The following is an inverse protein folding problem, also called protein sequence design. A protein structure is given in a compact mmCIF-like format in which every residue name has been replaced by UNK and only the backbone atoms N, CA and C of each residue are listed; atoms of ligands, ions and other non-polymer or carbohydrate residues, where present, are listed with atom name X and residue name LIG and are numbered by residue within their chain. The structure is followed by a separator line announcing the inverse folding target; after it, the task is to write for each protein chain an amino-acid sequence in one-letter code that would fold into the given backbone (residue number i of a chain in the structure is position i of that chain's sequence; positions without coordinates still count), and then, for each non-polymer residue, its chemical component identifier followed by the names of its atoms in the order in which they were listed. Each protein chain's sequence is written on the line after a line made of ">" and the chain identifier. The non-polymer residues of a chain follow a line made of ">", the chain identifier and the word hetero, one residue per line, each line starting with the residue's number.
data_IF_815151236042
#
_entry.id   IF_815151236042
#
_cell.length_a   1.000
_cell.length_b   1.000
_cell.length_c   1.000
_cell.angle_alpha   90.00
_cell.angle_beta   90.00
_cell.angle_gamma   90.00
#
_symmetry.space_group_name_H-M   'P 1'
#
loop_
_entity.id
_entity.type
_entity.pdbx_description
1 polymer ?
#
# COMPACT_ATOMS: atom_id res chain seq x y z
N UNK A 1 -18.70 -8.50 -4.12
CA UNK A 1 -19.45 -9.25 -5.14
C UNK A 1 -20.70 -8.70 -4.91
N UNK A 2 -21.58 -8.73 -3.75
CA UNK A 2 -22.68 -7.65 -4.04
C UNK A 2 -23.20 -7.03 -4.54
N UNK A 3 -22.39 -5.74 -4.70
CA UNK A 3 -22.89 -4.49 -5.43
C UNK A 3 -22.13 -5.43 -6.84
N UNK A 4 -21.68 -5.97 -7.46
CA UNK A 4 -21.49 -6.27 -8.65
C UNK A 4 -23.14 -7.23 -9.62
N UNK A 5 -23.51 -8.06 -8.30
CA UNK A 5 -24.61 -8.50 -8.81
C UNK A 5 -25.87 -7.39 -8.50
N UNK A 6 -25.87 -6.43 -8.07
CA UNK A 6 -26.86 -5.51 -7.95
C UNK A 6 -26.55 -4.21 -9.11
N UNK A 7 -25.79 -4.55 -9.38
CA UNK A 7 -25.30 -3.66 -10.49
C UNK A 7 -25.59 -4.28 -12.03
N UNK A 8 -25.75 -5.35 -12.04
CA UNK A 8 -25.79 -6.23 -13.13
C UNK A 8 -27.77 -6.60 -13.19
N UNK A 9 -28.12 -6.91 -11.85
CA UNK A 9 -29.46 -6.13 -11.76
C UNK A 9 -29.95 -5.71 -12.10
N UNK A 10 -30.08 -4.53 -11.70
CA UNK A 10 -30.67 -2.99 -11.88
C UNK A 10 -30.20 -2.80 -13.09
N UNK A 11 -28.96 -2.57 -14.08
CA UNK A 11 -28.55 -2.55 -15.15
C UNK A 11 -29.64 -3.10 -16.15
N UNK A 12 -30.15 -4.49 -16.03
CA UNK A 12 -31.10 -5.21 -16.72
C UNK A 12 -32.62 -4.60 -16.66
N UNK A 13 -32.85 -4.19 -15.68
CA UNK A 13 -33.94 -3.43 -15.17
C UNK A 13 -34.25 -2.22 -15.84
N UNK A 14 -33.28 -1.41 -15.80
CA UNK A 14 -32.87 -0.04 -16.00
C UNK A 14 -33.02 -0.23 -17.72
N UNK A 15 -32.26 -1.03 -18.58
CA UNK A 15 -32.53 -1.31 -19.72
C UNK A 15 -33.71 -1.43 -20.53
N UNK A 16 -34.52 -2.49 -19.64
CA UNK A 16 -35.76 -3.09 -20.23
C UNK A 16 -37.22 -1.78 -20.28
N UNK A 17 -36.91 -0.93 -18.70
CA UNK A 17 -37.89 0.19 -18.49
C UNK A 17 -37.38 1.09 -19.26
N UNK A 18 -36.31 1.57 -20.35
CA UNK A 18 -35.64 3.10 -20.83
C UNK A 18 -34.88 3.08 -21.36
N UNK A 19 -34.80 2.58 -22.37
CA UNK A 19 -33.04 2.22 -23.57
C UNK A 19 -32.47 3.66 -23.28
N UNK A 20 -32.85 4.82 -23.58
CA UNK A 20 -32.63 6.11 -23.65
C UNK A 20 -32.01 6.41 -22.48
N UNK A 21 -32.85 6.81 -21.38
CA UNK A 21 -31.86 7.12 -19.92
C UNK A 21 -31.02 6.19 -19.39
N UNK A 22 -30.92 4.65 -20.33
CA UNK A 22 -30.44 3.99 -19.63
C UNK A 22 -28.77 4.01 -20.19
N UNK A 23 -29.01 4.42 -21.61
CA UNK A 23 -27.63 4.94 -22.43
C UNK A 23 -26.78 6.22 -21.63
N UNK A 24 -27.75 6.67 -21.39
CA UNK A 24 -26.98 8.09 -20.50
C UNK A 24 -26.77 7.75 -19.12
N UNK A 25 -27.26 6.51 -18.41
CA UNK A 25 -26.74 6.05 -16.89
C UNK A 25 -25.18 5.52 -17.04
N UNK A 26 -25.41 4.41 -18.56
CA UNK A 26 -24.11 3.63 -18.79
C UNK A 26 -22.76 4.91 -19.27
N UNK A 27 -23.11 5.54 -20.18
CA UNK A 27 -22.27 6.76 -20.48
C UNK A 27 -21.68 7.40 -18.71
N UNK A 28 -22.79 7.69 -18.27
CA UNK A 28 -22.04 8.53 -16.87
C UNK A 28 -20.86 7.88 -16.43
N UNK A 29 -21.36 6.13 -16.03
CA UNK A 29 -20.88 5.29 -15.23
C UNK A 29 -19.50 5.09 -16.08
N UNK A 30 -19.43 4.31 -17.58
CA UNK A 30 -17.85 4.16 -18.30
C UNK A 30 -16.89 5.29 -18.25
N UNK A 31 -18.00 7.11 -17.93
CA UNK A 31 -16.95 8.11 -17.84
C UNK A 31 -16.08 8.08 -16.73
N UNK A 32 -17.03 7.53 -15.50
CA UNK A 32 -16.89 7.46 -13.93
C UNK A 32 -15.34 6.10 -14.10
N UNK A 33 -15.99 5.33 -15.05
CA UNK A 33 -14.26 4.11 -14.77
C UNK A 33 -13.55 4.71 -15.15
N UNK A 34 -13.18 5.29 -16.73
CA UNK A 34 -12.48 5.97 -16.79
C UNK A 34 -11.25 6.96 -16.14
N UNK A 35 -12.19 7.90 -15.02
CA UNK A 35 -11.20 8.60 -14.48
C UNK A 35 -10.61 7.61 -13.29
N UNK A 36 -11.35 6.69 -12.77
CA UNK A 36 -10.63 5.54 -11.70
C UNK A 36 -9.38 5.45 -12.63
N UNK A 37 -9.20 4.90 -14.04
CA UNK A 37 -7.58 4.08 -14.56
C UNK A 37 -6.84 5.44 -14.78
N UNK A 38 -7.83 6.43 -15.04
CA UNK A 38 -6.72 8.00 -15.19
C UNK A 38 -5.39 7.88 -14.23
N UNK A 39 -6.69 8.35 -12.74
CA UNK A 39 -5.88 8.95 -11.35
C UNK A 39 -5.43 7.73 -10.86
N UNK A 40 -5.28 5.81 -10.97
CA UNK A 40 -4.58 5.15 -10.57
C UNK A 40 -3.44 5.55 -10.26
N UNK A 41 -2.60 5.69 -11.98
CA UNK A 41 -0.78 5.65 -12.15
C UNK A 41 -0.75 7.09 -10.48
N UNK A 42 -1.18 8.24 -10.55
CA UNK A 42 -1.19 9.28 -9.60
C UNK A 42 -1.00 8.73 -7.66
N UNK A 43 -2.16 8.53 -8.09
CA UNK A 43 -2.43 7.43 -6.46
C UNK A 43 -0.85 6.41 -6.08
N UNK A 44 -0.61 5.50 -7.08
CA UNK A 44 0.01 4.64 -6.72
C UNK A 44 1.41 5.37 -6.01
N UNK A 45 1.87 6.17 -6.84
CA UNK A 45 3.25 7.47 -6.89
C UNK A 45 3.04 8.04 -5.47
N UNK A 46 1.51 8.66 -5.31
CA UNK A 46 2.04 9.46 -4.13
C UNK A 46 1.92 8.38 -2.69
N UNK A 47 0.76 7.20 -2.93
CA UNK A 47 1.37 6.38 -2.24
C UNK A 47 2.61 5.91 -1.38
N UNK A 48 3.36 5.12 -2.79
CA UNK A 48 4.63 5.05 -2.55
C UNK A 48 5.45 6.16 -1.69
N UNK A 49 5.20 7.13 -1.95
CA UNK A 49 6.27 8.34 -1.27
C UNK A 49 5.61 8.26 0.05
N UNK A 50 4.33 8.77 0.24
CA UNK A 50 3.51 8.55 1.68
C UNK A 50 4.28 7.17 2.81
N UNK A 51 4.28 6.09 2.32
CA UNK A 51 4.76 5.10 2.67
C UNK A 51 6.19 5.11 3.22
N UNK A 52 7.34 5.55 2.57
CA UNK A 52 8.63 5.61 2.06
C UNK A 52 8.80 6.69 3.48
N UNK A 53 7.79 7.87 3.44
CA UNK A 53 7.98 8.91 4.05
C UNK A 53 7.73 8.56 5.50
N UNK A 54 6.44 8.31 5.89
CA UNK A 54 6.07 8.32 7.07
C UNK A 54 7.18 6.87 7.78
N UNK A 55 8.15 6.11 7.05
CA UNK A 55 8.57 5.20 7.35
C UNK A 55 9.39 5.90 8.53
N UNK A 56 10.39 6.67 7.08
CA UNK A 56 11.57 7.32 7.90
C UNK A 56 11.17 8.23 8.94
N UNK A 57 9.70 8.81 8.94
CA UNK A 57 9.54 9.98 10.09
C UNK A 57 9.41 8.96 11.01
N UNK A 58 8.69 7.88 11.67
CA UNK A 58 8.39 6.81 12.68
C UNK A 58 10.29 6.38 12.97
N UNK A 59 10.55 6.11 12.26
CA UNK A 59 12.35 5.79 12.07
C UNK A 59 13.03 6.61 13.16
N UNK A 60 12.83 8.00 12.90
CA UNK A 60 12.94 8.95 13.67
C UNK A 60 13.00 9.61 14.51
N UNK A 61 11.60 9.33 14.99
CA UNK A 61 10.66 9.35 16.34
C UNK A 61 11.21 8.46 17.55
N UNK A 62 11.17 6.99 17.15
CA UNK A 62 11.95 5.75 17.68
C UNK A 62 13.04 6.04 18.39
N UNK A 63 13.99 6.31 17.18
CA UNK A 63 15.51 7.06 17.43
C UNK A 63 15.12 7.90 17.82
N UNK A 64 14.83 9.14 18.42
CA UNK A 64 15.07 10.02 19.24
C UNK A 64 14.42 10.06 20.95
N UNK A 65 13.62 8.89 20.82
CA UNK A 65 12.69 8.48 21.82
C UNK A 65 13.95 7.32 22.63
N UNK A 66 14.42 6.88 22.08
CA UNK A 66 15.65 5.23 22.40
C UNK A 66 16.80 6.19 23.21
N UNK A 67 17.08 7.27 22.70
CA UNK A 67 17.87 8.50 22.40
C UNK A 67 17.97 9.66 23.75
N UNK A 68 16.84 9.51 24.19
CA UNK A 68 16.19 10.61 25.24
C UNK A 68 17.43 11.15 26.47
N UNK A 69 18.02 10.10 27.00
CA UNK A 69 18.82 10.59 28.12
C UNK A 69 19.94 10.87 27.19
N UNK A 70 20.56 10.49 26.42
CA UNK A 70 21.77 11.02 25.69
C UNK A 70 21.34 12.37 25.15
N UNK A 71 20.06 12.81 24.47
CA UNK A 71 20.03 14.18 24.10
C UNK A 71 20.03 15.00 25.38
N UNK A 72 19.05 14.58 26.35
CA UNK A 72 19.05 14.97 28.08
C UNK A 72 20.31 15.78 28.00
N UNK A 73 21.19 14.48 28.39
CA UNK A 73 22.23 14.78 28.84
C UNK A 73 22.98 16.24 27.80
N UNK A 74 23.06 15.40 26.56
CA UNK A 74 23.91 17.10 25.67
C UNK A 74 22.97 18.27 25.83
N UNK A 75 21.52 18.69 26.02
CA UNK A 75 20.95 19.57 26.13
C UNK A 75 21.27 20.13 24.25
N UNK A 76 20.50 18.69 23.64
CA UNK A 76 20.44 19.11 22.59
C UNK A 76 19.07 18.42 21.97
N UNK A 77 18.02 18.93 22.57
CA UNK A 77 16.15 19.25 22.23
C UNK A 77 16.54 19.70 21.18
N UNK A 78 16.41 21.24 20.91
CA UNK A 78 16.55 22.03 19.93
C UNK A 78 16.68 21.56 18.95
N UNK A 79 17.85 20.84 18.82
CA UNK A 79 18.60 20.04 17.51
C UNK A 79 18.05 19.22 16.76
N UNK A 80 17.40 18.25 17.72
CA UNK A 80 16.55 17.01 17.42
C UNK A 80 14.86 17.13 17.20
N UNK A 81 14.59 18.53 17.74
CA UNK A 81 13.32 18.96 17.30
C UNK A 81 13.07 19.34 15.72
N UNK A 82 14.10 20.51 15.88
CA UNK A 82 14.36 20.92 14.41
C UNK A 82 14.65 19.54 13.06
N UNK A 83 15.24 19.01 13.83
CA UNK A 83 15.34 17.31 12.57
C UNK A 83 14.47 16.65 12.14
N UNK A 84 13.76 16.36 13.34
CA UNK A 84 11.61 15.83 13.25
C UNK A 84 10.99 17.14 12.61
N UNK A 85 11.27 18.49 13.01
CA UNK A 85 10.41 19.19 12.16
C UNK A 85 9.91 18.79 10.72
N UNK A 86 11.98 19.17 10.11
CA UNK A 86 12.47 18.94 8.84
C UNK A 86 11.82 18.06 7.85
N UNK A 87 11.77 16.48 8.82
CA UNK A 87 10.85 15.25 8.00
C UNK A 87 9.53 15.83 8.53
N UNK A 88 8.79 16.05 9.44
CA UNK A 88 7.41 16.32 9.68
C UNK A 88 6.79 17.24 8.26
N UNK A 89 7.75 17.66 7.88
CA UNK A 89 7.40 19.06 6.79
C UNK A 89 7.44 18.40 5.69
N UNK A 90 8.54 17.74 5.39
CA UNK A 90 8.12 16.64 4.55
C UNK A 90 7.09 15.66 4.39
N UNK A 91 6.66 15.43 4.89
CA UNK A 91 5.38 14.39 5.25
C UNK A 91 4.09 15.19 5.24
N UNK A 92 4.08 16.26 5.46
CA UNK A 92 3.06 17.63 5.22
C UNK A 92 3.13 17.68 3.80
N UNK A 93 4.22 18.12 3.46
CA UNK A 93 3.92 18.29 1.65
C UNK A 93 3.44 16.95 0.93
N UNK A 94 4.07 16.00 0.78
CA UNK A 94 3.34 14.98 0.31
C UNK A 94 2.02 14.62 0.79
N UNK A 95 1.44 14.54 2.09
CA UNK A 95 0.11 14.94 2.28
C UNK A 95 -0.70 15.86 1.44
N UNK A 96 -0.10 17.16 1.52
CA UNK A 96 -0.58 17.75 0.61
C UNK A 96 -1.10 17.78 -0.62
N UNK A 97 -0.23 16.86 -1.41
CA UNK A 97 -0.01 16.71 -2.57
C UNK A 97 -1.17 15.56 -2.80
N UNK A 98 -1.25 14.68 -2.35
CA UNK A 98 -2.22 13.86 -1.92
C UNK A 98 -3.47 13.92 -1.93
N UNK A 99 -4.35 15.02 -0.83
CA UNK A 99 -4.97 15.82 -0.51
C UNK A 99 -5.37 16.40 -2.06
N UNK A 100 -4.62 17.20 -2.85
CA UNK A 100 -4.63 17.55 -4.07
C UNK A 100 -5.13 16.73 -5.30
N UNK A 101 -4.23 16.05 -5.35
CA UNK A 101 -4.90 14.50 -6.04
C UNK A 101 -6.45 14.61 -6.33
N UNK A 102 -6.61 13.82 -4.66
CA UNK A 102 -8.14 13.50 -4.26
C UNK A 102 -9.16 14.41 -4.18
N UNK A 103 -8.60 15.41 -3.96
CA UNK A 103 -9.84 16.50 -4.14
C UNK A 103 -10.13 17.16 -5.85
N UNK A 104 -9.06 16.97 -6.42
CA UNK A 104 -9.39 17.15 -8.12
C UNK A 104 -10.08 16.10 -8.82
N UNK A 105 -9.83 14.40 -8.10
CA UNK A 105 -10.63 13.49 -8.70
C UNK A 105 -12.03 14.00 -8.19
N UNK A 106 -12.08 14.04 -7.06
CA UNK A 106 -13.74 14.36 -6.66
C UNK A 106 -14.49 15.61 -7.06
N UNK A 107 -13.59 16.11 -7.47
CA UNK A 107 -14.46 17.76 -8.02
C UNK A 107 -14.88 17.34 -9.42
N UNK A 108 -13.60 16.48 -10.48
CA UNK A 108 -13.97 16.42 -12.02
C UNK A 108 -15.56 14.80 -11.99
N UNK A 109 -15.25 14.54 -10.82
CA UNK A 109 -15.95 13.42 -10.80
C UNK A 109 -17.20 13.66 -10.57
N UNK A 110 -18.10 14.56 -9.10
CA UNK A 110 -18.69 15.71 -9.24
C UNK A 110 -19.23 16.24 -10.44
N UNK A 111 -18.45 17.28 -10.72
CA UNK A 111 -18.97 17.79 -11.93
C UNK A 111 -19.51 16.85 -13.12
N UNK A 112 -19.00 16.07 -13.89
CA UNK A 112 -19.68 14.71 -14.27
C UNK A 112 -20.88 14.13 -13.92
N UNK A 113 -20.91 13.70 -12.94
CA UNK A 113 -21.97 12.91 -12.13
C UNK A 113 -23.29 14.40 -12.14
N UNK A 114 -22.98 15.15 -11.63
CA UNK A 114 -23.98 16.62 -11.65
C UNK A 114 -24.28 17.10 -13.18
N UNK A 115 -23.90 16.97 -13.83
CA UNK A 115 -24.31 17.49 -15.29
C UNK A 115 -25.13 16.15 -16.05
N UNK A 116 -24.45 14.99 -15.49
CA UNK A 116 -25.21 13.93 -16.37
C UNK A 116 -26.27 13.67 -15.90
N UNK A 117 -26.34 14.53 -14.55
CA UNK A 117 -27.82 13.75 -13.88
C UNK A 117 -28.61 14.97 -14.28
N UNK A 118 -28.57 15.93 -14.48
CA UNK A 118 -29.42 17.25 -14.73
C UNK A 118 -30.12 16.80 -16.25
N UNK A 119 -28.67 16.31 -17.65
CA UNK A 119 -29.24 15.58 -18.63
C UNK A 119 -30.84 14.67 -18.17
N UNK A 120 -29.95 13.61 -17.56
CA UNK A 120 -31.23 12.37 -17.15
C UNK A 120 -32.41 13.27 -16.58
N UNK A 121 -32.18 13.91 -15.88
CA UNK A 121 -33.82 14.26 -15.50
C UNK A 121 -34.22 15.29 -16.89
N UNK A 122 -33.64 16.12 -18.15
CA UNK A 122 -34.25 16.78 -18.74
C UNK A 122 -34.95 15.88 -19.64
N UNK A 123 -34.32 14.84 -19.98
CA UNK A 123 -34.17 13.90 -20.75
C UNK A 123 -35.78 12.69 -20.42
N UNK A 124 -35.51 12.93 -19.26
CA UNK A 124 -36.89 12.14 -18.40
C UNK A 124 -38.21 12.82 -18.34
N UNK A 125 -38.42 14.26 -17.82
CA UNK A 125 -39.05 14.78 -18.07
C UNK A 125 -39.51 15.14 -19.28
N UNK A 126 -38.90 15.24 -20.07
CA UNK A 126 -39.31 15.69 -21.57
C UNK A 126 -40.02 14.55 -21.89
N UNK A 127 -40.07 13.19 -21.85
CA UNK A 127 -40.47 11.48 -22.16
C UNK A 127 -41.65 11.34 -21.40
N UNK A 128 -41.80 12.32 -20.22
CA UNK A 128 -43.18 12.08 -19.59
C UNK A 128 -44.19 12.93 -19.71
N UNK A 129 -43.54 14.26 -20.38
CA UNK A 129 -44.90 15.29 -21.22
C UNK A 129 -45.43 14.87 -22.52
N UNK A 130 -43.93 13.64 -23.42
CA UNK A 130 -44.40 13.12 -24.40
C UNK A 130 -45.36 11.48 -24.75
N UNK A 131 -45.62 11.77 -23.09
CA UNK A 131 -46.39 10.53 -22.86
C UNK A 131 -45.50 8.98 -22.82
N UNK A 132 -44.78 8.94 -22.88
CA UNK A 132 -43.25 7.85 -23.27
C UNK A 132 -43.16 7.19 -22.20
N UNK A 133 -43.34 7.98 -21.00
CA UNK A 133 -42.76 7.68 -19.71
C UNK A 133 -43.90 8.13 -19.05
N UNK A 134 -44.18 6.79 -17.39
CA UNK A 134 -45.27 7.68 -16.73
C UNK A 134 -44.26 8.69 -15.48
N UNK A 135 -44.67 9.37 -14.78
CA UNK A 135 -44.03 10.22 -13.60
C UNK A 135 -43.62 8.76 -12.78
N UNK A 136 -44.32 7.64 -12.06
CA UNK A 136 -44.01 6.82 -11.46
C UNK A 136 -43.15 5.90 -12.21
N UNK A 137 -42.85 5.67 -13.46
CA UNK A 137 -41.96 4.93 -14.27
C UNK A 137 -39.99 6.01 -14.03
N UNK A 138 -40.67 7.04 -14.23
CA UNK A 138 -39.70 8.10 -14.08
C UNK A 138 -38.52 8.14 -12.80
N UNK A 139 -39.61 7.92 -11.71
CA UNK A 139 -39.60 8.20 -10.09
C UNK A 139 -38.27 6.61 -9.51
N UNK A 140 -39.10 5.79 -10.05
CA UNK A 140 -38.84 4.24 -10.11
C UNK A 140 -36.88 4.07 -10.90
N UNK A 141 -37.02 4.81 -12.47
CA UNK A 141 -35.83 4.51 -12.82
C UNK A 141 -34.55 5.57 -12.43
N UNK A 142 -34.77 6.59 -11.28
CA UNK A 142 -34.23 7.23 -10.94
C UNK A 142 -33.47 6.76 -9.81
N UNK A 143 -34.46 6.25 -8.73
CA UNK A 143 -34.08 5.84 -7.57
C UNK A 143 -33.22 4.62 -7.97
N UNK A 144 -33.70 3.26 -9.00
CA UNK A 144 -32.68 2.45 -9.39
C UNK A 144 -31.63 2.61 -9.68
N UNK A 145 -31.19 3.86 -10.98
CA UNK A 145 -30.26 4.55 -11.26
C UNK A 145 -29.12 4.52 -10.08
N UNK A 146 -29.51 4.86 -8.90
CA UNK A 146 -28.71 5.29 -8.02
C UNK A 146 -27.95 3.88 -7.62
N UNK A 147 -28.54 2.62 -7.39
CA UNK A 147 -28.14 1.48 -7.44
C UNK A 147 -26.94 0.48 -8.65
N UNK A 148 -27.35 1.04 -9.49
CA UNK A 148 -26.46 1.35 -10.17
C UNK A 148 -24.82 1.88 -10.68
N UNK A 149 -25.48 3.12 -10.28
CA UNK A 149 -23.85 3.98 -9.95
C UNK A 149 -23.30 3.93 -8.88
N UNK A 150 -23.89 3.50 -7.84
CA UNK A 150 -22.89 3.42 -6.82
C UNK A 150 -21.66 2.80 -6.67
N UNK A 151 -22.18 1.41 -7.23
CA UNK A 151 -20.65 0.56 -6.86
C UNK A 151 -19.55 1.13 -7.74
N UNK A 152 -19.64 1.96 -8.53
CA UNK A 152 -18.33 2.67 -9.06
C UNK A 152 -17.91 3.97 -8.35
N UNK A 153 -18.91 4.55 -7.75
CA UNK A 153 -18.74 5.86 -6.57
C UNK A 153 -17.86 5.07 -5.31
N UNK A 154 -18.47 3.92 -5.13
CA UNK A 154 -17.66 2.81 -3.83
C UNK A 154 -15.80 2.83 -4.37
N UNK A 155 -16.08 2.08 -5.60
CA UNK A 155 -14.48 2.01 -6.25
C UNK A 155 -13.70 2.99 -6.09
N UNK A 156 -13.64 4.53 -6.96
CA UNK A 156 -13.30 5.87 -6.32
C UNK A 156 -12.81 6.06 -4.97
N UNK A 157 -13.88 5.53 -4.25
CA UNK A 157 -13.34 6.05 -2.82
C UNK A 157 -12.57 4.90 -2.40
N UNK A 158 -12.48 3.79 -2.49
CA UNK A 158 -11.77 2.43 -1.97
C UNK A 158 -10.41 2.32 -3.16
N UNK A 159 -10.14 3.40 -4.12
CA UNK A 159 -8.86 3.22 -4.63
C UNK A 159 -7.53 3.68 -4.22
N UNK A 160 -7.50 4.36 -2.68
CA UNK A 160 -6.13 4.31 -2.26
C UNK A 160 -6.22 3.17 -1.23
N UNK A 161 -7.27 2.49 -0.55
CA UNK A 161 -7.41 1.52 0.27
C UNK A 161 -6.77 0.35 -0.44
N UNK A 162 -7.26 -0.13 -1.49
CA UNK A 162 -6.63 -1.02 -2.19
C UNK A 162 -5.11 -0.91 -2.68
N UNK A 163 -4.27 0.42 -2.92
CA UNK A 163 -3.46 0.11 -3.04
C UNK A 163 -2.39 0.15 -2.31
N UNK A 164 -2.70 0.82 -0.89
CA UNK A 164 -2.10 0.37 0.04
C UNK A 164 -2.37 -1.17 0.12
N UNK A 165 -2.99 -1.84 0.54
CA UNK A 165 -3.54 -3.51 0.69
C UNK A 165 -2.52 -4.31 -0.33
N UNK A 166 -2.49 -3.69 -1.78
CA UNK A 166 -1.46 -4.19 -2.84
C UNK A 166 0.07 -3.96 -2.58
N UNK A 167 0.37 -2.98 -1.83
CA UNK A 167 1.75 -2.20 -1.60
C UNK A 167 2.55 -3.21 -0.15
N UNK A 168 1.49 -3.40 0.58
CA UNK A 168 1.42 -4.81 2.04
C UNK A 168 1.26 -6.08 2.04
N UNK A 169 0.26 -6.42 0.80
CA UNK A 169 0.76 -7.61 0.24
C UNK A 169 2.13 -7.86 -0.91
N UNK A 170 2.24 -7.07 -1.06
CA UNK A 170 3.56 -7.04 -2.06
C UNK A 170 4.74 -7.44 -0.47
N UNK A 171 5.02 -6.39 0.10
CA UNK A 171 6.31 -6.79 1.21
C UNK A 171 5.86 -7.82 1.97
N UNK A 172 4.47 -8.21 2.27
CA UNK A 172 4.56 -9.31 2.97
C UNK A 172 4.84 -10.80 2.10
N UNK A 173 4.80 -10.82 1.07
CA UNK A 173 5.20 -11.72 -0.02
C UNK A 173 6.91 -11.66 -0.01
N UNK A 174 7.53 -10.78 -0.14
CA UNK A 174 8.66 -10.56 0.11
C UNK A 174 9.34 -11.20 1.12
N UNK A 175 8.84 -11.05 2.53
CA UNK A 175 9.14 -11.83 3.13
C UNK A 175 8.97 -13.20 3.70
N UNK A 176 7.53 -13.41 2.88
CA UNK A 176 8.03 -14.78 2.78
C UNK A 176 8.45 -15.27 2.00
N UNK A 177 8.69 -14.97 1.25
CA UNK A 177 10.07 -15.55 -0.26
C UNK A 177 11.13 -16.05 0.44
N UNK A 178 11.53 -15.47 1.78
CA UNK A 178 12.96 -15.72 2.57
C UNK A 178 12.81 -17.44 2.49
N UNK A 179 13.44 -17.77 2.02
CA UNK A 179 13.59 -19.20 2.55
C UNK A 179 14.07 -19.49 4.27
N UNK A 180 13.30 -20.59 4.87
CA UNK A 180 13.27 -20.84 6.30
C UNK A 180 14.46 -21.61 6.67
N UNK A 181 15.52 -21.33 7.51
CA UNK A 181 16.18 -21.55 8.07
C UNK A 181 16.16 -23.36 8.43
N UNK A 182 14.74 -23.54 9.31
CA UNK A 182 14.30 -24.62 9.12
C UNK A 182 13.62 -24.87 8.31
N UNK A 183 14.26 -25.97 7.31
CA UNK A 183 13.42 -26.67 6.16
C UNK A 183 13.05 -27.62 6.85
N UNK A 184 11.43 -28.00 6.58
CA UNK A 184 10.77 -29.23 7.12
C UNK A 184 11.62 -30.59 6.03
N UNK A 185 12.25 -30.73 5.24
CA UNK A 185 12.81 -31.29 4.08
C UNK A 185 13.85 -31.85 4.51
N UNK A 186 14.97 -31.00 5.30
CA UNK A 186 16.15 -31.45 5.61
C UNK A 186 16.14 -32.55 6.71
N UNK A 187 17.13 -33.55 6.70
CA UNK A 187 17.20 -34.72 8.08
C UNK A 187 18.02 -33.58 8.77
N UNK A 188 18.04 -33.44 9.53
CA UNK A 188 18.65 -33.03 11.12
C UNK A 188 19.41 -34.21 11.71
N UNK A 189 20.84 -34.40 11.55
CA UNK A 189 21.05 -35.41 12.49
C UNK A 189 21.19 -34.64 14.12
N UNK A 190 20.74 -35.53 14.74
CA UNK A 190 20.77 -35.06 16.21
C UNK A 190 22.40 -35.97 16.80
N UNK A 191 22.91 -34.81 17.41
CA UNK A 191 24.57 -35.18 17.96
C UNK A 191 23.95 -35.83 18.99
N UNK A 192 24.18 -37.11 19.87
CA UNK A 192 24.56 -37.30 21.31
C UNK A 192 25.61 -36.14 22.49
N UNK A 193 26.45 -36.24 21.47
CA UNK A 193 27.78 -35.43 22.27
C UNK A 193 28.76 -34.74 21.03
N UNK A 194 29.14 -33.63 21.00
CA UNK A 194 29.92 -33.37 20.13
C UNK A 194 31.65 -33.17 20.58
N UNK A 195 32.53 -34.20 19.97
CA UNK A 195 33.61 -35.08 20.26
C UNK A 195 34.49 -34.54 19.37
N UNK A 196 35.32 -33.87 20.11
CA UNK A 196 37.03 -33.97 18.33
C UNK A 196 36.85 -32.63 18.34
N UNK A 197 37.97 -32.26 17.48
CA UNK A 197 38.50 -30.61 16.77
C UNK A 197 37.97 -30.53 16.32
N UNK A 198 37.49 -28.60 16.37
CA UNK A 198 36.58 -27.79 15.20
C UNK A 198 37.89 -27.33 14.74
N UNK A 199 37.64 -27.64 13.45
CA UNK A 199 38.74 -27.20 12.62
C UNK A 199 37.81 -26.09 10.85
N UNK A 200 38.33 -24.79 10.93
CA UNK A 200 37.83 -23.93 10.11
C UNK A 200 39.20 -24.14 8.88
N UNK A 201 38.52 -24.60 7.83
CA UNK A 201 39.46 -24.72 6.54
C UNK A 201 39.12 -23.68 5.33
N UNK A 202 39.90 -22.75 5.43
CA UNK A 202 39.56 -21.49 4.15
C UNK A 202 38.21 -21.28 3.77
N UNK A 203 37.47 -20.83 4.91
CA UNK A 203 36.70 -19.98 5.26
C UNK A 203 36.67 -18.46 4.65
N UNK A 204 35.83 -18.24 3.94
CA UNK A 204 35.68 -16.79 3.62
C UNK A 204 33.81 -16.57 3.83
N UNK A 205 33.38 -15.63 4.78
CA UNK A 205 32.13 -15.26 4.95
C UNK A 205 32.06 -13.65 4.51
N UNK A 206 30.67 -13.78 3.87
CA UNK A 206 30.27 -12.08 3.68
C UNK A 206 28.42 -11.85 3.90
N UNK A 207 28.51 -10.37 4.72
CA UNK A 207 26.75 -10.18 4.82
C UNK A 207 26.17 -9.51 3.44
N UNK A 208 25.69 -10.68 3.01
CA UNK A 208 24.95 -10.22 1.33
C UNK A 208 26.14 -9.71 0.39
N UNK A 209 25.86 -8.34 -0.08
CA UNK A 209 26.83 -7.60 -1.23
C UNK A 209 28.21 -6.98 -0.46
N UNK A 210 28.60 -7.21 0.80
CA UNK A 210 29.19 -6.06 1.23
C UNK A 210 30.85 -7.22 1.34
N UNK A 211 31.81 -6.01 1.39
CA UNK A 211 33.12 -6.53 1.88
C UNK A 211 33.06 -8.03 2.26
N UNK A 212 34.00 -9.05 2.31
CA UNK A 212 34.12 -10.24 2.88
C UNK A 212 34.33 -10.02 4.54
N UNK A 213 33.57 -10.32 5.72
CA UNK A 213 33.81 -10.07 6.73
C UNK A 213 35.11 -11.39 7.40
N UNK A 214 35.14 -12.72 7.09
CA UNK A 214 36.23 -13.35 7.06
C UNK A 214 36.47 -13.78 5.55
N UNK A 215 37.53 -13.40 5.54
CA UNK A 215 38.45 -14.08 4.16
C UNK A 215 39.76 -15.05 4.54
N UNK A 216 39.60 -15.92 3.89
CA UNK A 216 40.57 -17.67 4.09
C UNK A 216 40.64 -17.85 5.16
N UNK A 217 39.97 -17.96 6.18
CA UNK A 217 40.37 -17.95 7.61
C UNK A 217 40.73 -19.44 7.58
N UNK A 218 41.93 -19.92 8.31
CA UNK A 218 42.09 -21.72 8.60
C UNK A 218 42.53 -21.44 9.92
N UNK A 219 42.05 -22.38 10.75
CA UNK A 219 42.64 -22.25 12.45
C UNK A 219 41.72 -23.54 12.77
N UNK A 220 42.47 -24.29 13.92
CA UNK A 220 41.99 -25.73 14.91
C UNK A 220 41.57 -25.39 16.53
N UNK A 221 40.47 -25.66 16.65
CA UNK A 221 40.65 -25.90 17.94
C UNK A 221 40.53 -27.56 18.62
N UNK A 222 41.84 -27.71 19.15
CA UNK A 222 41.51 -29.17 19.53
C UNK A 222 40.68 -29.18 21.00
N UNK A 223 40.18 -30.27 20.64
CA UNK A 223 39.17 -30.92 21.93
C UNK A 223 39.59 -30.24 23.30
N UNK A 224 38.59 -30.21 24.29
CA UNK A 224 38.79 -29.38 25.99
C UNK A 224 39.78 -28.60 25.98
N UNK A 225 40.62 -27.95 24.71
CA UNK A 225 41.50 -26.59 25.11
C UNK A 225 39.82 -25.89 24.67
N UNK A 226 40.72 -24.22 25.80
CA UNK A 226 39.83 -22.68 25.68
C UNK A 226 40.83 -22.12 24.86
N UNK A 227 40.39 -21.66 23.74
CA UNK A 227 41.04 -20.93 23.02
C UNK A 227 40.04 -19.59 22.67
N UNK A 228 41.02 -18.05 22.48
CA UNK A 228 40.14 -17.23 22.95
C UNK A 228 40.65 -16.21 21.44
N UNK A 229 39.54 -15.60 20.91
CA UNK A 229 39.70 -14.89 19.42
C UNK A 229 39.83 -13.55 20.35
N UNK A 230 40.46 -12.67 20.26
CA UNK A 230 41.17 -11.34 20.32
C UNK A 230 41.22 -10.36 19.05
N UNK A 231 40.75 -9.28 18.96
CA UNK A 231 41.09 -8.28 18.10
C UNK A 231 40.26 -7.26 18.10
N UNK A 232 40.41 -6.06 16.86
CA UNK A 232 39.76 -4.81 17.13
C UNK A 232 38.54 -5.20 16.84
N UNK A 233 37.36 -3.98 17.86
CA UNK A 233 35.85 -4.42 17.10
C UNK A 233 35.72 -4.15 16.15
N UNK A 234 34.90 -4.91 15.46
CA UNK A 234 34.77 -4.87 13.88
C UNK A 234 35.70 -6.11 13.36
N UNK A 235 36.17 -7.09 14.19
CA UNK A 235 37.47 -7.55 13.56
C UNK A 235 36.69 -9.10 12.95
N UNK A 236 35.67 -9.49 12.81
CA UNK A 236 34.79 -10.19 12.68
C UNK A 236 34.98 -11.53 13.68
N UNK A 237 34.96 -10.95 14.92
CA UNK A 237 35.19 -12.10 15.99
C UNK A 237 33.81 -12.69 16.41
N UNK A 238 32.78 -11.83 15.95
CA UNK A 238 31.62 -12.51 16.26
C UNK A 238 30.59 -13.13 15.22
N UNK A 239 31.49 -13.48 13.84
CA UNK A 239 31.21 -13.42 12.53
C UNK A 239 31.63 -15.20 12.92
#
# INVERSE_FOLDING_TARGET
>A
VMDIVMAVGTGFVLFRMNSSLFSITLFTTVLSLLLVIIFKQPYKRINEETMVQSAVLNSQMIESLRGIETIKCNACEERELEALEREYIKSLKISLRSSKISTSQSLISSVISTVLNMVTIYVGITQVLNGQLTLGGYMAFSTLSGYFTSPVSELISMQMSIQEASISMKRLTEIMDYESEQDDDREYTEMESMEGDIEFKDVTFRYGNRTPALDHISFTIPQGKKVALVGSSGSGKST
#
